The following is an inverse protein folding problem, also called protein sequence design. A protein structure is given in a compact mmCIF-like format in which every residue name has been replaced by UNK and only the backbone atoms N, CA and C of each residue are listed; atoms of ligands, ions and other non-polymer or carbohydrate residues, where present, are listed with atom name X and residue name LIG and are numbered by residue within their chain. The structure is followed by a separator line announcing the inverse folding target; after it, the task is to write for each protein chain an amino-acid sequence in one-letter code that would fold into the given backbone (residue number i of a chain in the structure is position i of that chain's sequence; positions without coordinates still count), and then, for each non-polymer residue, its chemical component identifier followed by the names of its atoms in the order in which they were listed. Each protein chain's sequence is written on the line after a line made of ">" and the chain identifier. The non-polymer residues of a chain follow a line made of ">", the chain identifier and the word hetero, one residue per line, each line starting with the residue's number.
data_IF_510711692617
#
_entry.id   IF_510711692617
#
_cell.length_a   1.000
_cell.length_b   1.000
_cell.length_c   1.000
_cell.angle_alpha   90.00
_cell.angle_beta   90.00
_cell.angle_gamma   90.00
#
_symmetry.space_group_name_H-M   'P 1'
#
loop_
_entity.id
_entity.type
_entity.pdbx_description
1 polymer ?
#
# COMPACT_ATOMS: atom_id res chain seq x y z
N UNK A 1 16.92 30.90 -18.87
CA UNK A 1 16.13 30.03 -18.01
C UNK A 1 14.79 30.25 -18.12
N UNK A 2 13.76 29.66 -18.77
CA UNK A 2 12.76 30.42 -19.46
C UNK A 2 11.75 30.03 -17.71
N UNK A 3 10.84 31.76 -17.52
CA UNK A 3 10.15 31.46 -16.65
C UNK A 3 9.22 30.74 -16.51
N UNK A 4 8.46 30.20 -17.37
CA UNK A 4 7.10 29.14 -17.43
C UNK A 4 7.69 27.74 -16.56
N UNK A 5 9.47 27.34 -16.83
CA UNK A 5 9.80 26.09 -16.62
C UNK A 5 10.05 26.97 -14.84
N UNK A 6 10.41 27.37 -14.24
CA UNK A 6 10.49 27.86 -12.81
C UNK A 6 8.92 28.04 -12.00
N UNK A 7 8.31 28.65 -12.78
CA UNK A 7 6.76 28.60 -12.37
C UNK A 7 6.27 26.76 -12.51
N UNK A 8 6.01 26.02 -13.57
CA UNK A 8 5.91 24.80 -13.45
C UNK A 8 6.50 23.77 -11.87
N UNK A 9 8.10 23.84 -12.26
CA UNK A 9 8.86 23.87 -11.15
C UNK A 9 8.09 24.00 -9.52
N UNK A 10 7.74 24.93 -9.22
CA UNK A 10 7.70 25.45 -7.95
C UNK A 10 6.16 24.87 -7.88
N UNK A 11 5.14 24.79 -8.59
CA UNK A 11 4.24 24.16 -8.29
C UNK A 11 3.71 22.96 -8.01
N UNK A 12 4.76 22.17 -9.05
CA UNK A 12 5.22 20.58 -8.50
C UNK A 12 5.74 19.96 -7.72
N UNK A 13 6.37 20.94 -7.23
CA UNK A 13 6.93 21.07 -5.84
C UNK A 13 6.10 21.73 -4.52
N UNK A 14 5.53 22.25 -4.76
CA UNK A 14 4.28 22.60 -3.57
C UNK A 14 3.26 21.78 -3.62
N UNK A 15 2.48 21.13 -4.67
CA UNK A 15 1.79 19.88 -5.03
C UNK A 15 2.31 18.81 -4.15
N UNK A 16 3.78 18.39 -4.15
CA UNK A 16 4.25 17.46 -3.69
C UNK A 16 4.55 17.46 -1.99
N UNK A 17 4.87 18.94 -1.64
CA UNK A 17 4.68 19.42 -0.26
C UNK A 17 3.32 19.07 0.08
N UNK A 18 2.26 19.51 -0.29
CA UNK A 18 0.73 19.08 0.15
C UNK A 18 0.60 17.80 0.58
N UNK A 19 1.03 16.77 -0.57
CA UNK A 19 0.67 15.81 -0.42
C UNK A 19 1.51 15.03 0.57
N UNK A 20 2.68 15.40 0.70
CA UNK A 20 3.31 14.32 1.81
C UNK A 20 3.03 15.28 3.20
N UNK A 21 2.31 16.43 3.29
CA UNK A 21 1.99 16.64 5.01
C UNK A 21 0.63 15.49 5.06
N UNK A 22 -0.30 16.10 3.87
CA UNK A 22 -1.81 15.39 3.85
C UNK A 22 -1.03 13.41 4.67
N UNK A 23 -0.09 12.77 3.98
CA UNK A 23 0.31 11.60 4.01
C UNK A 23 0.51 11.07 6.08
N UNK A 24 1.57 12.38 6.19
CA UNK A 24 2.20 12.37 7.64
C UNK A 24 0.66 12.92 8.46
N UNK A 25 -0.27 13.44 8.18
CA UNK A 25 -1.65 14.20 9.03
C UNK A 25 -2.53 12.67 9.08
N UNK A 26 -2.55 11.58 8.23
CA UNK A 26 -3.58 10.20 8.19
C UNK A 26 -2.64 9.67 9.18
N UNK A 27 -1.46 9.59 8.89
CA UNK A 27 -0.61 8.54 9.95
C UNK A 27 -0.86 8.79 11.22
N UNK A 28 -0.95 10.26 12.09
CA UNK A 28 -1.05 10.62 13.44
C UNK A 28 -2.53 10.62 13.38
N UNK A 29 -3.74 10.59 12.59
CA UNK A 29 -4.66 10.43 13.11
C UNK A 29 -5.37 8.87 12.92
N UNK A 30 -4.63 8.37 12.50
CA UNK A 30 -4.99 6.63 12.31
C UNK A 30 -4.24 6.27 13.58
N UNK A 31 -3.29 7.10 14.53
CA UNK A 31 -2.49 6.03 15.84
C UNK A 31 -3.53 6.97 16.63
N UNK A 32 -4.28 8.08 16.79
CA UNK A 32 -5.25 8.87 17.61
C UNK A 32 -6.48 7.95 17.48
N UNK A 33 -7.04 7.60 16.46
CA UNK A 33 -8.46 6.60 15.68
C UNK A 33 -8.58 5.69 17.39
N UNK A 34 -9.20 6.07 17.82
CA UNK A 34 -9.77 5.03 19.18
C UNK A 34 -11.21 4.40 18.46
N UNK A 35 -11.47 3.39 18.36
CA UNK A 35 -12.84 2.88 18.45
C UNK A 35 -13.36 2.62 19.49
N UNK A 36 -14.35 3.35 19.85
CA UNK A 36 -15.19 3.44 21.42
C UNK A 36 -16.19 2.83 21.50
N UNK A 37 -16.77 2.33 20.30
CA UNK A 37 -17.84 1.62 20.66
C UNK A 37 -17.75 -0.27 19.97
N UNK A 38 -18.83 -1.11 20.59
CA UNK A 38 -18.65 -2.04 19.97
C UNK A 38 -18.43 -2.35 18.58
N UNK A 39 -17.86 -3.30 18.01
CA UNK A 39 -17.85 -3.53 16.58
C UNK A 39 -18.34 -4.32 15.95
N UNK A 40 -20.17 -4.13 15.63
CA UNK A 40 -21.02 -5.20 15.35
C UNK A 40 -20.73 -6.41 14.34
N UNK A 41 -19.57 -5.84 13.91
CA UNK A 41 -18.83 -7.11 12.77
C UNK A 41 -18.83 -8.04 13.09
N UNK A 42 -18.19 -8.29 14.16
CA UNK A 42 -17.73 -9.90 14.89
C UNK A 42 -18.95 -10.11 16.11
N UNK A 43 -19.18 -11.30 16.06
CA UNK A 43 -19.89 -11.39 16.82
C UNK A 43 -19.49 -12.93 17.65
N UNK A 44 -19.90 -13.13 19.11
CA UNK A 44 -19.00 -14.23 19.27
C UNK A 44 -20.57 -15.19 19.88
N UNK A 45 -20.51 -16.15 19.99
CA UNK A 45 -21.13 -17.23 20.04
C UNK A 45 -20.90 -18.44 20.23
N UNK A 46 -20.11 -18.82 21.94
CA UNK A 46 -19.47 -19.59 22.57
C UNK A 46 -20.05 -21.34 22.45
N UNK A 47 -21.36 -21.04 22.02
CA UNK A 47 -21.76 -22.30 22.06
C UNK A 47 -22.38 -23.21 20.99
N UNK A 48 -22.18 -22.26 19.85
CA UNK A 48 -22.65 -22.20 18.09
C UNK A 48 -21.04 -22.29 17.49
N UNK A 49 -19.87 -21.95 18.36
CA UNK A 49 -18.82 -21.39 17.66
C UNK A 49 -17.78 -22.63 17.87
N UNK A 50 -17.45 -23.05 16.39
CA UNK A 50 -16.23 -24.09 16.53
C UNK A 50 -15.21 -23.43 16.75
N UNK A 51 -14.43 -23.48 17.84
CA UNK A 51 -13.10 -23.42 18.84
C UNK A 51 -11.85 -24.01 17.52
N UNK A 52 -10.50 -23.26 17.09
CA UNK A 52 -9.32 -23.94 16.79
C UNK A 52 -9.03 -24.48 17.80
N UNK A 53 -8.33 -26.24 17.33
CA UNK A 53 -7.49 -26.55 18.39
C UNK A 53 -6.08 -26.60 17.98
N UNK A 54 -5.58 -26.88 18.83
CA UNK A 54 -3.75 -26.59 19.11
C UNK A 54 -3.60 -27.53 17.67
N UNK A 55 -2.59 -26.62 16.79
CA UNK A 55 -2.09 -27.35 15.66
C UNK A 55 -2.92 -26.90 14.91
N UNK A 56 -4.19 -26.36 14.52
CA UNK A 56 -4.95 -25.58 13.19
C UNK A 56 -4.50 -24.47 12.74
N UNK A 57 -4.35 -24.77 11.60
CA UNK A 57 -3.63 -23.75 10.46
C UNK A 57 -4.70 -22.76 9.79
N UNK A 58 -4.38 -21.76 9.72
CA UNK A 58 -5.25 -20.57 9.17
C UNK A 58 -4.76 -20.28 7.75
N UNK A 59 -3.52 -21.52 6.99
CA UNK A 59 -2.94 -21.18 5.82
C UNK A 59 -4.33 -20.60 4.61
N UNK A 60 -4.01 -19.61 3.91
CA UNK A 60 -4.85 -19.14 2.57
C UNK A 60 -4.03 -19.23 1.58
N UNK A 61 -4.49 -19.59 0.60
CA UNK A 61 -3.57 -20.16 -0.74
C UNK A 61 -3.92 -18.98 -1.83
N UNK A 62 -3.35 -18.00 -2.61
CA UNK A 62 -3.38 -16.54 -2.87
C UNK A 62 -2.47 -16.98 -4.09
N UNK A 63 -2.73 -17.10 -5.43
CA UNK A 63 -2.51 -17.16 -6.65
C UNK A 63 -1.46 -18.52 -6.19
N UNK A 64 0.09 -18.29 -6.36
CA UNK A 64 1.22 -19.06 -5.94
C UNK A 64 1.85 -18.59 -4.86
N UNK A 65 1.72 -18.17 -4.04
CA UNK A 65 1.89 -17.65 -2.73
C UNK A 65 1.04 -18.28 -2.06
N UNK A 66 1.53 -18.34 -0.23
CA UNK A 66 0.38 -19.12 0.68
C UNK A 66 0.82 -18.29 1.71
N UNK A 67 -0.23 -17.53 2.48
CA UNK A 67 -0.31 -16.69 3.83
C UNK A 67 -0.16 -17.79 4.91
N UNK A 68 0.06 -17.57 6.45
CA UNK A 68 0.27 -18.17 6.96
C UNK A 68 -1.42 -17.86 8.02
N UNK A 69 -1.76 -16.80 7.79
CA UNK A 69 -3.33 -16.11 8.35
C UNK A 69 -3.81 -15.48 6.82
N UNK A 70 -5.17 -15.68 7.16
CA UNK A 70 -6.07 -14.37 6.81
C UNK A 70 -5.62 -13.23 6.88
N UNK A 71 -4.49 -12.71 6.87
CA UNK A 71 -4.36 -11.35 7.57
C UNK A 71 -3.59 -10.38 6.42
N UNK A 72 -4.15 -8.93 5.99
CA UNK A 72 -3.35 -8.49 4.92
C UNK A 72 -3.24 -7.24 5.44
N UNK A 73 -1.56 -6.65 5.34
CA UNK A 73 -1.22 -5.09 6.06
C UNK A 73 -1.73 -4.02 4.86
N UNK A 74 -2.85 -3.28 5.01
CA UNK A 74 -3.87 -2.79 4.19
C UNK A 74 -2.70 -1.26 3.39
N UNK A 75 -3.23 -0.92 2.73
CA UNK A 75 -2.32 -0.21 1.59
C UNK A 75 -2.64 1.62 2.53
N UNK A 76 -2.28 2.01 3.26
CA UNK A 76 -2.24 3.37 4.26
C UNK A 76 -0.93 4.22 3.77
N UNK A 77 0.10 3.65 3.02
CA UNK A 77 1.27 4.30 3.87
C UNK A 77 2.18 4.36 2.58
N UNK A 78 2.64 5.30 2.18
CA UNK A 78 3.97 5.19 1.28
C UNK A 78 4.48 6.90 0.74
N UNK A 79 5.76 6.59 0.16
CA UNK A 79 5.99 8.29 -0.29
C UNK A 79 6.33 9.82 0.31
N UNK A 80 6.72 9.27 1.85
CA UNK A 80 7.67 10.20 2.93
C UNK A 80 8.76 9.38 3.52
N UNK A 81 9.49 10.24 4.03
CA UNK A 81 10.75 9.56 4.65
C UNK A 81 10.07 8.77 6.27
N UNK A 82 9.10 8.79 6.37
CA UNK A 82 8.62 8.68 7.67
C UNK A 82 7.81 7.75 7.35
N UNK A 83 6.87 7.94 6.31
CA UNK A 83 6.24 6.16 5.99
C UNK A 83 7.08 5.62 4.74
N UNK A 84 8.19 5.97 4.95
CA UNK A 84 8.87 4.41 4.51
C UNK A 84 9.52 3.44 5.45
N UNK A 85 10.02 4.53 6.30
CA UNK A 85 10.50 3.51 7.82
C UNK A 85 9.35 2.39 8.15
N UNK A 86 7.98 3.18 8.26
CA UNK A 86 6.97 2.41 8.62
C UNK A 86 6.76 1.24 7.77
N UNK A 87 6.91 1.50 6.96
CA UNK A 87 6.63 0.39 5.49
C UNK A 87 7.51 -0.72 5.58
N UNK A 88 8.93 -0.12 5.94
CA UNK A 88 10.03 -1.38 6.17
C UNK A 88 9.73 -2.33 7.50
N UNK A 89 9.30 -1.63 8.39
CA UNK A 89 9.04 -2.33 9.87
C UNK A 89 7.88 -3.27 9.62
N UNK A 90 6.92 -2.70 8.70
CA UNK A 90 5.84 -3.84 8.39
C UNK A 90 5.93 -5.04 7.14
N UNK A 91 7.02 -4.36 6.60
CA UNK A 91 7.50 -5.59 5.44
C UNK A 91 8.26 -6.20 6.31
N UNK A 92 8.62 -6.42 7.09
CA UNK A 92 9.97 -7.63 7.85
C UNK A 92 8.64 -7.95 8.81
N UNK A 93 7.83 -7.53 9.60
CA UNK A 93 6.95 -8.06 10.32
C UNK A 93 5.84 -8.88 8.95
N UNK A 94 5.66 -8.26 7.85
CA UNK A 94 4.57 -9.11 7.00
C UNK A 94 5.54 -10.67 6.50
N UNK A 95 6.88 -10.28 5.77
CA UNK A 95 7.48 -11.10 5.95
C UNK A 95 7.96 -12.27 6.87
N UNK A 96 7.86 -12.31 8.23
CA UNK A 96 8.51 -12.99 9.39
C UNK A 96 6.83 -13.96 9.80
N UNK A 97 6.13 -13.01 9.55
CA UNK A 97 4.36 -13.91 9.77
C UNK A 97 3.84 -14.39 8.45
N UNK A 98 4.66 -14.33 7.84
CA UNK A 98 3.51 -14.72 6.43
C UNK A 98 2.29 -14.17 5.94
N UNK A 99 2.38 -12.87 6.37
CA UNK A 99 1.42 -11.96 5.98
C UNK A 99 1.36 -11.06 4.44
N UNK A 100 0.07 -10.83 4.44
CA UNK A 100 0.18 -10.12 2.95
C UNK A 100 0.28 -8.57 3.21
N UNK A 101 0.88 -7.98 2.00
CA UNK A 101 1.55 -6.96 2.10
C UNK A 101 0.99 -5.48 0.99
N UNK A 102 -0.11 -4.60 1.17
CA UNK A 102 -0.34 -3.63 -0.07
C UNK A 102 0.53 -2.62 0.59
N UNK A 103 1.26 -1.76 -0.44
CA UNK A 103 1.73 -0.53 -0.47
C UNK A 103 0.79 0.54 -0.71
N UNK A 104 1.25 1.98 0.30
CA UNK A 104 0.14 3.33 -0.27
C UNK A 104 0.39 3.72 -1.73
N UNK A 105 -0.26 4.60 -1.71
CA UNK A 105 -0.64 4.92 -3.04
C UNK A 105 0.92 5.11 -3.74
N UNK A 106 0.87 4.35 -5.14
CA UNK A 106 2.17 4.07 -5.49
C UNK A 106 2.36 5.26 -6.41
N UNK A 107 1.00 5.82 -7.01
CA UNK A 107 1.55 7.11 -8.37
C UNK A 107 2.39 8.24 -7.56
N UNK A 108 3.55 8.30 -7.08
CA UNK A 108 4.53 9.03 -6.86
C UNK A 108 5.54 8.62 -7.30
N UNK A 109 5.88 6.93 -7.31
CA UNK A 109 6.85 6.17 -8.03
C UNK A 109 6.62 6.33 -9.47
N UNK A 110 5.48 6.79 -10.03
CA UNK A 110 5.80 6.91 -11.93
C UNK A 110 5.82 8.55 -11.97
N UNK A 111 5.81 9.56 -10.81
CA UNK A 111 6.05 10.35 -11.51
C UNK A 111 7.79 11.28 -11.08
N UNK A 112 8.45 10.05 -10.13
CA UNK A 112 9.53 10.29 -9.77
C UNK A 112 10.55 9.23 -9.39
N UNK A 113 11.12 8.45 -10.50
CA UNK A 113 11.93 7.79 -10.40
C UNK A 113 12.59 7.72 -9.07
N UNK A 114 12.76 8.51 -8.38
CA UNK A 114 13.73 8.50 -7.34
C UNK A 114 13.32 7.67 -5.49
N UNK A 115 11.88 7.85 -6.04
CA UNK A 115 10.83 7.15 -5.07
C UNK A 115 10.25 5.48 -5.23
N UNK A 116 11.10 5.26 -6.65
CA UNK A 116 10.81 3.90 -6.75
C UNK A 116 11.34 3.15 -5.69
N UNK A 117 12.23 3.29 -5.56
CA UNK A 117 13.09 2.74 -4.38
C UNK A 117 12.31 2.25 -2.73
N UNK A 118 11.32 3.71 -2.43
CA UNK A 118 10.33 3.43 -0.93
C UNK A 118 9.46 2.60 -1.27
N UNK A 119 9.26 2.11 -2.30
CA UNK A 119 8.50 0.57 -2.56
C UNK A 119 9.15 -0.75 -3.03
N UNK A 120 10.36 -0.58 -3.14
CA UNK A 120 11.10 -1.73 -3.04
C UNK A 120 11.40 -2.40 -1.75
N UNK A 121 10.00 -3.23 -1.53
CA UNK A 121 10.16 -3.61 -0.18
C UNK A 121 10.47 -5.33 -0.41
N UNK A 122 10.15 -5.95 -1.45
CA UNK A 122 10.84 -6.77 -1.58
C UNK A 122 11.84 -7.54 -1.07
N UNK A 123 12.82 -7.09 -0.63
CA UNK A 123 14.09 -7.96 0.00
C UNK A 123 13.78 -7.84 1.55
N UNK A 124 12.74 -7.52 2.23
CA UNK A 124 12.68 -7.29 3.46
C UNK A 124 11.24 -8.30 3.46
N UNK A 125 10.71 -8.30 2.58
CA UNK A 125 9.33 -9.32 2.54
C UNK A 125 9.82 -10.90 2.68
N UNK A 126 10.99 -10.98 1.39
CA UNK A 126 10.62 -12.17 0.97
C UNK A 126 9.92 -12.77 -0.34
N UNK A 127 10.14 -13.94 -0.62
CA UNK A 127 9.39 -14.42 -1.69
C UNK A 127 7.71 -14.74 -1.39
N UNK A 128 7.94 -15.57 -0.10
CA UNK A 128 6.85 -16.17 0.05
C UNK A 128 5.76 -15.82 0.35
N UNK A 129 5.09 -13.93 -0.04
CA UNK A 129 3.98 -13.80 0.87
C UNK A 129 3.89 -12.75 0.00
N UNK A 130 2.55 -12.24 -0.68
CA UNK A 130 2.06 -11.50 -1.65
C UNK A 130 2.49 -10.31 -1.13
N UNK A 131 2.64 -9.07 -2.15
CA UNK A 131 2.97 -7.92 -1.95
C UNK A 131 2.20 -7.33 -3.30
N UNK A 132 1.52 -6.02 -2.99
CA UNK A 132 0.66 -5.71 -4.03
C UNK A 132 1.34 -3.98 -4.02
N UNK A 133 1.18 -3.20 -5.16
CA UNK A 133 1.16 -1.68 -4.96
C UNK A 133 -0.48 -1.68 -5.05
N UNK A 134 -0.37 0.22 -4.85
CA UNK A 134 -1.53 0.22 -5.12
C UNK A 134 -2.10 1.20 -5.40
N UNK A 135 -2.93 1.76 -6.89
CA UNK A 135 -3.35 3.12 -7.27
C UNK A 135 -4.26 3.20 -7.68
N UNK A 136 -4.78 4.31 -7.44
CA UNK A 136 -6.40 5.00 -7.66
C UNK A 136 -6.81 4.67 -9.14
N UNK A 137 -8.59 4.43 -9.27
CA UNK A 137 -8.74 4.38 -10.29
C UNK A 137 -8.51 5.37 -11.58
N UNK A 138 -8.33 6.37 -10.90
CA UNK A 138 -8.62 7.98 -11.61
C UNK A 138 -6.98 7.78 -12.40
N UNK A 139 -5.58 7.12 -11.59
CA UNK A 139 -4.48 7.09 -12.63
C UNK A 139 -4.80 5.79 -13.39
N UNK A 140 -5.75 4.68 -13.46
CA UNK A 140 -5.37 3.93 -14.61
C UNK A 140 -5.88 4.09 -15.58
N UNK A 141 -7.15 5.17 -15.28
CA UNK A 141 -7.73 5.71 -16.29
C UNK A 141 -7.11 6.53 -17.07
N UNK A 142 -6.52 7.65 -16.32
CA UNK A 142 -5.53 8.35 -16.93
C UNK A 142 -4.39 7.59 -17.88
N UNK A 143 -3.84 6.55 -17.34
CA UNK A 143 -2.87 5.96 -18.10
C UNK A 143 -2.91 5.05 -19.07
N UNK A 144 -4.61 4.62 -19.18
CA UNK A 144 -5.48 4.07 -20.61
C UNK A 144 -5.34 4.81 -21.48
N UNK A 145 -5.80 6.16 -21.34
CA UNK A 145 -6.23 7.20 -22.35
C UNK A 145 -4.50 7.83 -23.05
N UNK A 146 -3.97 7.87 -22.05
CA UNK A 146 -2.24 8.45 -22.26
C UNK A 146 -1.28 7.40 -23.08
N UNK A 147 -1.89 6.00 -23.00
CA UNK A 147 -1.34 4.97 -23.59
C UNK A 147 -0.03 4.51 -22.99
N UNK A 148 -0.34 4.80 -21.66
CA UNK A 148 1.19 4.92 -20.74
C UNK A 148 1.05 3.87 -19.54
N UNK A 149 0.49 2.57 -19.46
CA UNK A 149 -0.03 1.57 -18.56
C UNK A 149 1.21 0.47 -18.63
N UNK A 150 1.99 1.22 -19.25
CA UNK A 150 3.15 0.12 -19.71
C UNK A 150 4.24 0.41 -18.38
N UNK A 151 4.07 1.72 -18.10
CA UNK A 151 5.09 2.14 -17.03
C UNK A 151 4.13 1.75 -15.39
N UNK A 152 3.22 1.32 -15.47
CA UNK A 152 2.85 0.84 -14.38
C UNK A 152 3.50 -0.84 -14.05
N UNK A 153 3.32 -1.32 -15.17
CA UNK A 153 3.87 -2.91 -15.78
C UNK A 153 4.80 -2.71 -15.50
N UNK A 154 6.22 -1.88 -15.85
CA UNK A 154 7.76 -1.98 -15.10
C UNK A 154 7.84 -1.40 -13.82
N UNK A 155 6.64 -0.80 -13.72
CA UNK A 155 6.92 -0.29 -11.80
C UNK A 155 6.81 -1.98 -11.20
N UNK A 156 5.61 -2.60 -11.45
CA UNK A 156 5.39 -3.71 -10.75
C UNK A 156 7.06 -4.70 -10.96
N UNK A 157 7.49 -4.59 -12.24
CA UNK A 157 8.45 -5.83 -12.11
C UNK A 157 9.57 -5.20 -11.77
N UNK A 158 10.11 -4.12 -11.60
CA UNK A 158 11.21 -2.92 -10.75
C UNK A 158 11.31 -3.47 -9.18
N UNK A 159 10.67 -3.50 -8.65
CA UNK A 159 9.76 -4.04 -7.35
C UNK A 159 9.62 -5.42 -6.95
N UNK A 160 9.43 -6.21 -8.08
CA UNK A 160 9.04 -7.26 -7.97
C UNK A 160 7.79 -7.60 -7.28
N UNK A 161 6.80 -6.75 -7.64
CA UNK A 161 5.44 -6.99 -7.13
C UNK A 161 4.83 -7.99 -7.79
N UNK A 162 3.34 -8.59 -6.65
CA UNK A 162 2.78 -9.85 -7.53
C UNK A 162 1.90 -9.24 -8.14
N UNK A 163 1.42 -7.89 -8.04
CA UNK A 163 0.21 -7.34 -8.75
C UNK A 163 0.00 -6.17 -8.25
N UNK A 164 -1.47 -5.50 -8.56
CA UNK A 164 -1.76 -4.41 -8.20
C UNK A 164 -3.01 -3.93 -7.55
N UNK A 165 -3.48 -3.12 -6.65
CA UNK A 165 -4.57 -2.66 -5.75
C UNK A 165 -5.53 -1.90 -7.13
N UNK A 166 -6.19 -1.76 -7.32
CA UNK A 166 -7.11 -0.80 -7.93
C UNK A 166 -8.01 -0.11 -6.98
N UNK A 167 -7.89 1.08 -6.35
CA UNK A 167 -8.17 1.87 -4.93
C UNK A 167 -9.80 2.69 -5.77
N UNK A 168 -10.79 2.11 -5.53
CA UNK A 168 -11.89 3.11 -6.04
C UNK A 168 -12.55 3.65 -4.93
N UNK A 169 -12.11 5.08 -4.81
CA UNK A 169 -12.85 6.08 -4.16
C UNK A 169 -13.71 7.21 -4.89
N UNK A 170 -14.54 7.38 -4.78
CA UNK A 170 -15.59 8.66 -5.76
C UNK A 170 -15.05 9.96 -5.04
N UNK A 171 -14.84 10.03 -3.38
CA UNK A 171 -14.53 11.13 -3.29
C UNK A 171 -13.52 11.75 -3.03
N UNK A 172 -12.13 10.47 -3.13
CA UNK A 172 -10.39 10.76 -3.61
C UNK A 172 -10.25 11.47 -5.02
N UNK A 173 -10.96 10.63 -5.94
CA UNK A 173 -10.54 10.89 -7.44
C UNK A 173 -11.10 11.88 -8.11
#
# INVERSE_FOLDING_TARGET
>A
MDATYMKEAKAKNIKSQETASRKDSHMELALQSQVSEQDDRFYYEPMLSAHPKKGDTWKVKLGNKTLNFPIWISSMTGGTLKTNEVNKRLAIAAGKFGLGMGAGSSRIALEDTLKVKDFDLRPLLGDKVPYYLNFGIAQIEKSIQEKSIVKIQKLVEEVSADGIFIHVNPLQE
#
